data_IF_267110722344
#
_entry.id   IF_267110722344
#
_cell.length_a   1.000
_cell.length_b   1.000
_cell.length_c   1.000
_cell.angle_alpha   90.00
_cell.angle_beta   90.00
_cell.angle_gamma   90.00
#
_symmetry.space_group_name_H-M   'P 1'
#
loop_
_entity.id
_entity.type
_entity.pdbx_description
1 polymer ?
#
# COMPACT_ATOMS: atom_id res chain seq x y z
N UNK A 1 -11.98 -27.99 13.45
CA UNK A 1 -12.17 -26.63 14.05
C UNK A 1 -11.34 -25.79 13.58
N UNK A 2 -9.75 -26.11 14.18
CA UNK A 2 -8.69 -25.27 13.77
C UNK A 2 -8.56 -25.12 12.27
N UNK A 3 -8.40 -25.36 11.59
CA UNK A 3 -8.23 -25.23 10.36
C UNK A 3 -8.75 -23.91 10.24
N UNK A 4 -10.66 -24.12 9.77
CA UNK A 4 -11.25 -23.02 9.24
C UNK A 4 -10.87 -22.09 9.98
N UNK A 5 -10.54 -21.46 11.15
CA UNK A 5 -10.16 -20.52 12.04
C UNK A 5 -8.96 -19.85 11.75
N UNK A 6 -7.76 -21.05 11.16
CA UNK A 6 -6.51 -20.52 10.35
C UNK A 6 -6.85 -20.06 9.12
N UNK A 7 -7.24 -20.85 8.17
CA UNK A 7 -7.90 -19.93 7.25
C UNK A 7 -8.63 -18.51 7.47
N UNK A 8 -8.96 -18.60 8.14
CA UNK A 8 -10.01 -16.92 8.26
C UNK A 8 -9.46 -16.06 8.86
N UNK A 9 -8.20 -16.14 8.94
CA UNK A 9 -7.24 -15.75 9.91
C UNK A 9 -6.34 -15.17 8.80
N UNK A 10 -5.67 -15.94 7.81
CA UNK A 10 -5.39 -15.64 6.77
C UNK A 10 -5.99 -15.12 5.45
N UNK A 11 -7.43 -15.04 5.58
CA UNK A 11 -8.30 -14.27 4.90
C UNK A 11 -8.12 -12.70 5.12
N UNK A 12 -8.66 -12.45 6.49
CA UNK A 12 -8.09 -11.70 7.22
C UNK A 12 -7.27 -10.42 6.80
N UNK A 13 -6.00 -11.42 7.04
CA UNK A 13 -4.69 -10.95 6.80
C UNK A 13 -4.01 -10.24 5.47
N UNK A 14 -5.25 -11.10 4.23
CA UNK A 14 -4.80 -10.72 2.85
C UNK A 14 -5.32 -9.24 2.82
N UNK A 15 -6.82 -9.51 3.20
CA UNK A 15 -8.14 -8.39 2.64
C UNK A 15 -7.44 -7.02 3.46
N UNK A 16 -6.35 -7.36 4.98
CA UNK A 16 -5.87 -6.06 5.26
C UNK A 16 -4.69 -5.17 4.59
N UNK A 17 -3.75 -6.07 3.90
CA UNK A 17 -2.69 -6.02 2.98
C UNK A 17 -3.15 -5.37 2.03
N UNK A 18 -4.07 -5.60 1.16
CA UNK A 18 -5.01 -5.38 0.00
C UNK A 18 -6.15 -3.51 0.40
N UNK A 19 -6.26 -3.54 1.18
CA UNK A 19 -7.18 -2.30 1.78
C UNK A 19 -5.83 -1.35 2.23
N UNK A 20 -4.61 -1.48 2.58
CA UNK A 20 -3.27 -0.93 3.24
C UNK A 20 -3.37 -0.47 1.91
N UNK A 21 -2.86 -1.26 0.72
CA UNK A 21 -2.56 -1.13 -0.57
C UNK A 21 -3.43 -0.03 -1.68
N UNK A 22 -4.66 -0.09 -1.42
CA UNK A 22 -5.92 0.90 -2.22
C UNK A 22 -5.59 1.92 -0.82
N UNK A 23 -6.11 2.03 0.17
CA UNK A 23 -5.17 3.47 0.93
C UNK A 23 -4.07 4.06 0.60
N UNK A 24 -3.45 3.59 0.76
CA UNK A 24 -2.04 4.05 0.78
C UNK A 24 -2.02 4.52 -0.97
N UNK A 25 -2.63 3.92 -2.23
CA UNK A 25 -2.52 5.13 -3.52
C UNK A 25 -3.42 5.76 -3.71
N UNK A 26 -4.53 5.89 -2.88
CA UNK A 26 -5.27 6.74 -2.87
C UNK A 26 -5.12 7.94 -2.24
N UNK A 27 -4.18 7.95 -1.18
CA UNK A 27 -3.41 9.00 -0.78
C UNK A 27 -2.45 9.54 -1.32
N UNK A 28 -1.59 8.93 -2.16
CA UNK A 28 -0.73 9.33 -3.18
C UNK A 28 -1.15 10.28 -4.22
N UNK A 29 -2.57 9.68 -4.45
CA UNK A 29 -3.37 10.32 -5.99
C UNK A 29 -3.75 11.28 -5.23
N UNK A 30 -4.29 11.40 -4.13
CA UNK A 30 -5.01 13.32 -3.35
C UNK A 30 -3.65 14.08 -3.09
N UNK A 31 -2.68 13.82 -2.59
CA UNK A 31 -1.42 14.32 -2.43
C UNK A 31 -0.80 15.18 -4.10
N UNK A 32 -0.40 14.27 -4.26
CA UNK A 32 0.09 14.39 -5.76
C UNK A 32 -1.19 15.12 -7.03
N UNK A 33 -2.45 15.02 -6.68
CA UNK A 33 -3.80 15.59 -7.45
C UNK A 33 -3.96 17.06 -6.85
N UNK A 34 -3.87 16.95 -5.37
CA UNK A 34 -3.94 18.50 -4.73
C UNK A 34 -2.50 19.71 -4.78
N UNK A 35 -1.58 18.73 -4.82
CA UNK A 35 -0.40 20.03 -4.74
C UNK A 35 -0.27 20.30 -6.37
N UNK A 36 -0.54 19.91 -7.66
CA UNK A 36 -0.72 19.83 -9.20
C UNK A 36 -2.18 21.23 -9.23
N UNK A 37 -3.04 20.75 -8.74
CA UNK A 37 -3.92 22.08 -8.50
C UNK A 37 -3.74 23.34 -8.04
N UNK A 38 -2.81 23.16 -6.86
CA UNK A 38 -2.42 24.68 -6.18
C UNK A 38 -1.13 24.99 -6.84
N UNK A 39 -1.16 24.64 -7.90
CA UNK A 39 0.07 25.00 -8.62
C UNK A 39 1.78 24.93 -7.77
N UNK A 40 1.69 23.72 -6.99
CA UNK A 40 2.98 23.66 -5.96
C UNK A 40 3.80 22.44 -7.12
N UNK A 41 3.58 21.48 -7.58
CA UNK A 41 4.03 20.88 -8.63
C UNK A 41 3.19 21.11 -10.09
N UNK A 42 4.84 21.08 -10.94
CA UNK A 42 4.24 20.68 -12.28
C UNK A 42 3.83 19.75 -13.06
N UNK A 43 3.74 19.76 -13.97
CA UNK A 43 2.93 18.75 -14.63
C UNK A 43 4.08 17.32 -14.55
N UNK A 44 5.13 17.48 -15.00
CA UNK A 44 6.13 16.28 -14.69
C UNK A 44 6.22 15.84 -13.38
N UNK A 45 6.71 16.84 -12.21
CA UNK A 45 7.07 16.87 -11.08
C UNK A 45 5.68 15.74 -10.56
N UNK A 46 4.46 16.09 -10.70
CA UNK A 46 3.13 15.56 -10.35
C UNK A 46 3.80 14.22 -10.65
N UNK A 47 3.75 13.55 -11.81
CA UNK A 47 3.62 12.42 -12.34
C UNK A 47 4.83 11.65 -12.06
N UNK A 48 6.15 12.31 -11.46
CA UNK A 48 6.91 11.44 -10.77
C UNK A 48 6.61 11.28 -9.47
N UNK A 49 5.82 12.24 -8.54
CA UNK A 49 5.16 11.98 -7.59
C UNK A 49 4.56 10.76 -7.66
N UNK A 50 3.39 10.63 -8.31
CA UNK A 50 2.64 9.52 -8.31
C UNK A 50 3.14 8.70 -8.45
N UNK A 51 3.85 8.09 -9.89
CA UNK A 51 4.75 7.04 -9.42
C UNK A 51 5.54 6.46 -8.69
N UNK A 52 6.02 7.49 -8.51
CA UNK A 52 7.33 7.33 -7.61
C UNK A 52 6.27 7.17 -5.95
N UNK A 53 5.43 7.30 -5.61
CA UNK A 53 4.87 7.33 -4.44
C UNK A 53 3.88 5.82 -4.34
N UNK A 54 3.43 5.39 -5.65
CA UNK A 54 2.90 4.25 -5.74
C UNK A 54 3.91 3.43 -5.57
N UNK A 55 4.75 3.38 -6.14
CA UNK A 55 6.25 1.97 -5.93
C UNK A 55 6.49 2.23 -4.28
N UNK A 56 6.65 3.23 -3.90
CA UNK A 56 7.10 3.26 -2.21
C UNK A 56 5.82 2.62 -1.37
N UNK A 57 4.43 2.79 -2.12
CA UNK A 57 3.44 2.18 -1.61
C UNK A 57 3.67 0.28 -1.85
N UNK A 58 3.50 0.34 -2.95
CA UNK A 58 4.14 -1.31 -3.69
C UNK A 58 5.21 -1.93 -2.20
N UNK A 59 6.43 -1.34 -2.50
CA UNK A 59 7.40 -1.57 -1.44
C UNK A 59 7.31 -2.12 -0.32
N UNK A 60 7.04 -1.10 0.55
CA UNK A 60 6.07 -0.39 1.73
C UNK A 60 4.88 -2.00 1.82
N UNK A 61 3.95 -2.22 0.88
CA UNK A 61 3.67 -3.58 1.54
C UNK A 61 3.96 -5.10 1.23
N UNK A 62 5.27 -4.83 0.47
CA UNK A 62 6.21 -5.95 0.10
C UNK A 62 6.61 -6.58 0.85
N UNK A 63 7.25 -5.05 1.84
CA UNK A 63 8.48 -5.66 3.21
C UNK A 63 7.44 -5.71 3.89
N UNK A 64 6.33 -5.01 4.32
CA UNK A 64 5.41 -5.60 5.67
C UNK A 64 4.86 -7.19 5.39
N UNK A 65 4.68 -7.70 4.10
CA UNK A 65 4.37 -9.10 3.91
C UNK A 65 5.66 -9.82 4.15
N UNK A 66 6.69 -9.41 3.68
CA UNK A 66 7.80 -10.12 4.21
C UNK A 66 8.34 -10.31 5.67
N UNK A 67 7.99 -9.38 5.89
CA UNK A 67 8.02 -9.21 7.55
C UNK A 67 7.17 -10.13 8.46
N UNK A 68 5.88 -9.71 7.79
CA UNK A 68 4.91 -10.96 8.61
C UNK A 68 5.44 -12.67 8.32
N UNK A 69 6.01 -12.79 6.57
CA UNK A 69 6.03 -14.16 6.45
C UNK A 69 7.23 -14.51 7.57
N UNK A 70 8.40 -13.86 7.75
CA UNK A 70 9.53 -14.00 8.42
C UNK A 70 9.19 -13.97 10.11
N UNK A 71 7.81 -13.26 10.51
CA UNK A 71 7.54 -14.20 12.09
C UNK A 71 7.03 -15.34 12.39
N UNK A 72 6.50 -15.36 11.03
CA UNK A 72 5.90 -17.22 11.25
C UNK A 72 6.86 -18.35 10.89
N UNK A 73 8.10 -17.95 10.56
CA UNK A 73 9.11 -19.16 10.57
C UNK A 73 9.89 -19.05 11.70
N UNK A 74 10.10 -18.48 12.73
CA UNK A 74 10.49 -18.23 14.13
C UNK A 74 9.21 -18.70 15.19
#
# INVERSE_FOLDING_TARGET
MTIVLEVVKELFAMFWADAGLCIGSLVVVAIAGLGFRLGWLDGTSAAVVLVGGIVAVLLGNVWRAKVRAGRRLK
#
